data_IF_660208299077
#
_entry.id   IF_660208299077
#
_cell.length_a   1.000
_cell.length_b   1.000
_cell.length_c   1.000
_cell.angle_alpha   90.00
_cell.angle_beta   90.00
_cell.angle_gamma   90.00
#
_symmetry.space_group_name_H-M   'P 1'
#
loop_
_entity.id
_entity.type
_entity.pdbx_description
1 polymer ?
#
# COMPACT_ATOMS: atom_id res chain seq x y z
N UNK A 1 62.44 8.55 -43.34
CA UNK A 1 60.78 7.76 -43.78
C UNK A 1 60.20 7.74 -43.02
N UNK A 2 58.76 7.92 -43.22
CA UNK A 2 57.38 8.49 -42.63
C UNK A 2 57.13 7.72 -41.01
N UNK A 3 57.01 8.08 -40.34
CA UNK A 3 56.27 8.30 -38.96
C UNK A 3 54.96 8.06 -38.85
N UNK A 4 54.88 6.94 -38.24
CA UNK A 4 53.05 6.30 -38.35
C UNK A 4 52.58 6.59 -36.91
N UNK A 5 52.43 7.56 -36.21
CA UNK A 5 51.41 7.50 -35.34
C UNK A 5 50.18 7.22 -34.85
N UNK A 6 49.66 5.95 -34.06
CA UNK A 6 48.61 5.45 -34.05
C UNK A 6 47.42 6.54 -33.41
N UNK A 7 46.73 6.83 -34.15
CA UNK A 7 45.51 7.49 -34.08
C UNK A 7 44.30 6.56 -32.55
N UNK A 8 44.37 6.81 -31.44
CA UNK A 8 43.90 5.92 -30.48
C UNK A 8 42.54 7.14 -30.67
N UNK A 9 41.47 6.82 -31.13
CA UNK A 9 40.40 7.11 -31.11
C UNK A 9 39.50 6.91 -29.68
N UNK A 10 39.21 7.92 -28.97
CA UNK A 10 38.55 8.19 -27.80
C UNK A 10 37.21 7.78 -27.93
N UNK A 11 36.38 6.57 -27.41
CA UNK A 11 35.49 6.08 -27.99
C UNK A 11 34.88 6.14 -26.48
N UNK A 12 34.32 7.11 -25.69
CA UNK A 12 33.63 6.71 -24.23
C UNK A 12 32.49 6.93 -24.84
N UNK A 13 31.88 5.49 -25.17
CA UNK A 13 30.32 5.00 -24.86
C UNK A 13 29.73 5.05 -22.98
N UNK A 14 29.50 6.41 -23.25
CA UNK A 14 28.20 6.58 -21.66
C UNK A 14 27.51 5.87 -21.92
N UNK A 15 27.47 4.56 -21.31
CA UNK A 15 25.63 3.82 -20.97
C UNK A 15 25.11 4.93 -20.41
N UNK A 16 24.16 5.51 -20.95
CA UNK A 16 23.10 6.49 -20.26
C UNK A 16 22.24 5.47 -20.08
N UNK A 17 22.42 4.52 -18.66
CA UNK A 17 21.42 3.55 -17.86
C UNK A 17 20.49 5.26 -16.88
N UNK A 18 19.50 5.68 -17.58
CA UNK A 18 18.41 5.92 -16.10
C UNK A 18 18.25 6.75 -15.92
N UNK A 19 18.61 8.14 -16.91
CA UNK A 19 18.43 9.35 -16.34
C UNK A 19 17.05 9.96 -17.12
N UNK A 20 15.82 9.06 -18.02
CA UNK A 20 14.62 9.46 -17.94
C UNK A 20 13.79 9.92 -17.05
N UNK A 21 12.92 10.91 -16.53
CA UNK A 21 12.28 11.60 -15.23
C UNK A 21 10.82 10.02 -15.64
N UNK A 22 10.82 9.35 -14.43
CA UNK A 22 9.99 8.63 -14.39
C UNK A 22 8.92 9.48 -14.25
N UNK A 23 7.69 9.09 -14.97
CA UNK A 23 6.51 10.15 -15.23
C UNK A 23 5.06 9.39 -15.17
N UNK A 24 4.73 10.34 -13.45
CA UNK A 24 3.64 9.20 -13.38
C UNK A 24 1.77 9.81 -14.07
N UNK A 25 1.44 8.83 -14.39
CA UNK A 25 0.35 8.71 -15.05
C UNK A 25 -1.32 8.98 -14.25
N UNK A 26 -2.42 9.53 -14.23
CA UNK A 26 -3.47 9.33 -13.66
C UNK A 26 -4.31 7.80 -13.39
N UNK A 27 -4.88 7.40 -12.50
CA UNK A 27 -5.23 6.48 -12.22
C UNK A 27 -6.58 5.94 -13.12
N UNK A 28 -6.42 4.97 -13.76
CA UNK A 28 -7.52 5.00 -15.04
C UNK A 28 -8.90 4.71 -14.55
N UNK A 29 -8.97 4.28 -13.12
CA UNK A 29 -10.09 4.18 -12.26
C UNK A 29 -10.31 4.59 -11.45
N UNK A 30 -11.33 5.98 -11.14
CA UNK A 30 -11.31 6.70 -10.03
C UNK A 30 -12.08 6.15 -9.04
N UNK A 31 -12.66 5.11 -9.05
CA UNK A 31 -13.56 4.61 -7.82
C UNK A 31 -12.83 3.28 -7.44
N UNK A 32 -11.55 2.98 -8.03
CA UNK A 32 -10.66 1.62 -7.16
C UNK A 32 -9.38 2.49 -7.23
N UNK A 33 -9.34 2.61 -6.03
CA UNK A 33 -8.00 2.87 -5.54
C UNK A 33 -7.34 2.49 -4.75
N UNK A 34 -5.68 2.62 -4.43
CA UNK A 34 -4.87 1.76 -3.81
C UNK A 34 -4.19 3.04 -2.21
N UNK A 35 -3.94 2.95 -1.07
CA UNK A 35 -2.99 3.22 -0.31
C UNK A 35 -1.77 2.41 0.54
N UNK A 36 -0.93 2.61 0.54
CA UNK A 36 0.02 2.23 1.09
C UNK A 36 0.12 2.72 2.92
N UNK A 37 -0.15 1.61 3.47
CA UNK A 37 0.08 1.91 5.24
C UNK A 37 1.01 0.90 5.86
N UNK A 38 1.08 1.62 7.12
CA UNK A 38 1.85 1.21 8.31
C UNK A 38 1.17 1.26 9.51
N UNK A 39 1.25 0.44 10.67
CA UNK A 39 1.23 0.56 11.87
C UNK A 39 2.59 0.55 12.85
N UNK A 40 2.80 1.08 13.65
CA UNK A 40 4.10 0.57 14.50
C UNK A 40 3.65 1.18 15.67
N UNK A 41 4.05 -0.06 16.81
CA UNK A 41 3.70 0.19 18.31
C UNK A 41 5.09 -0.09 18.60
N UNK A 42 5.31 0.75 19.87
CA UNK A 42 7.07 0.94 20.10
C UNK A 42 8.14 0.31 19.23
N UNK A 43 8.06 0.77 18.17
CA UNK A 43 9.14 0.67 16.97
C UNK A 43 9.23 -0.75 16.37
N UNK A 44 8.35 -1.35 16.83
CA UNK A 44 7.85 -2.56 16.04
C UNK A 44 6.69 -2.38 14.85
N UNK A 45 6.95 -3.23 13.52
CA UNK A 45 5.81 -2.84 12.84
C UNK A 45 4.93 -3.80 12.49
N UNK A 46 3.62 -3.77 12.47
CA UNK A 46 2.25 -4.85 12.54
C UNK A 46 2.49 -5.46 11.56
N UNK A 47 2.55 -6.87 11.34
CA UNK A 47 2.23 -7.35 10.20
C UNK A 47 1.16 -8.24 9.58
N UNK A 48 0.53 -7.24 8.86
CA UNK A 48 -0.80 -7.61 8.41
C UNK A 48 -0.94 -8.73 7.13
N UNK A 49 0.25 -8.93 6.91
CA UNK A 49 0.23 -10.26 5.61
C UNK A 49 -0.27 -11.75 5.59
N UNK A 50 -0.77 -12.23 7.24
CA UNK A 50 -1.28 -13.21 7.57
C UNK A 50 -2.41 -13.78 6.43
N UNK A 51 -2.41 -14.47 6.27
CA UNK A 51 -3.92 -15.33 5.56
C UNK A 51 -5.42 -14.91 5.69
N UNK A 52 -5.08 -14.78 7.22
CA UNK A 52 -6.68 -14.33 7.76
C UNK A 52 -7.20 -12.98 7.95
N UNK A 53 -6.04 -12.54 7.41
CA UNK A 53 -6.96 -10.76 7.26
C UNK A 53 -6.57 -10.92 5.34
N UNK A 54 -6.59 -11.69 4.23
CA UNK A 54 -6.41 -11.53 3.15
C UNK A 54 -8.00 -11.63 2.78
N UNK A 55 -8.49 -11.05 2.28
CA UNK A 55 -9.78 -11.58 1.00
C UNK A 55 -9.15 -12.46 0.21
N UNK A 56 -9.67 -13.59 -0.01
CA UNK A 56 -9.47 -14.02 -1.35
C UNK A 56 -8.56 -13.57 -2.29
N UNK A 57 -7.35 -14.11 -3.46
CA UNK A 57 -7.14 -13.87 -4.77
C UNK A 57 -8.55 -13.95 -5.60
N UNK A 58 -8.57 -13.01 -6.61
CA UNK A 58 -9.25 -12.77 -7.83
C UNK A 58 -9.19 -14.08 -8.50
N UNK A 59 -8.03 -14.82 -8.20
CA UNK A 59 -7.31 -15.98 -9.60
C UNK A 59 -7.67 -17.14 -8.87
N UNK A 60 -8.02 -17.49 -7.30
CA UNK A 60 -8.63 -18.21 -6.29
C UNK A 60 -10.13 -18.33 -6.54
N UNK A 61 -10.90 -17.29 -6.90
CA UNK A 61 -12.53 -17.67 -7.13
C UNK A 61 -13.47 -18.05 -8.28
N UNK A 62 -12.35 -18.85 -8.82
CA UNK A 62 -13.23 -19.64 -10.04
C UNK A 62 -13.12 -20.93 -9.83
N UNK A 63 -12.09 -21.38 -8.79
CA UNK A 63 -12.44 -23.00 -8.54
C UNK A 63 -13.30 -23.09 -7.37
N UNK A 64 -14.37 -24.26 -7.62
CA UNK A 64 -15.48 -24.45 -6.82
C UNK A 64 -15.25 -25.15 -5.26
N UNK A 65 -14.03 -24.74 -4.74
CA UNK A 65 -13.88 -25.41 -3.66
C UNK A 65 -12.70 -24.64 -2.58
N UNK A 66 -12.48 -23.22 -3.21
CA UNK A 66 -11.75 -22.51 -2.50
C UNK A 66 -12.19 -21.22 -1.47
N UNK A 67 -13.14 -21.77 -0.43
CA UNK A 67 -13.53 -20.29 0.11
C UNK A 67 -12.62 -19.33 0.83
N UNK A 68 -12.35 -18.37 0.52
CA UNK A 68 -12.39 -16.71 1.45
C UNK A 68 -13.22 -16.23 0.72
N UNK A 69 -14.14 -15.95 1.31
CA UNK A 69 -15.11 -15.02 1.39
C UNK A 69 -14.96 -13.63 2.13
N UNK A 70 -15.00 -12.51 1.55
CA UNK A 70 -13.81 -10.97 1.56
C UNK A 70 -14.65 -11.15 2.65
N UNK A 71 -13.61 -10.51 3.80
CA UNK A 71 -13.91 -9.58 4.97
C UNK A 71 -14.56 -8.61 4.82
N UNK A 72 -14.31 -7.55 3.96
CA UNK A 72 -15.25 -6.28 3.46
C UNK A 72 -15.05 -6.41 1.67
N UNK A 73 -16.25 -6.57 1.35
CA UNK A 73 -16.59 -6.72 -0.36
C UNK A 73 -15.75 -5.75 -1.26
N UNK A 74 -15.58 -4.21 -0.67
CA UNK A 74 -14.91 -3.33 -1.27
C UNK A 74 -13.55 -2.92 -0.75
N UNK A 75 -13.11 -3.21 0.53
CA UNK A 75 -12.11 -2.51 1.39
C UNK A 75 -11.13 -3.92 2.06
N UNK A 76 -10.11 -4.18 1.16
CA UNK A 76 -9.55 -5.57 1.60
C UNK A 76 -7.52 -5.44 0.96
N UNK A 77 -7.50 -6.57 1.88
CA UNK A 77 -6.28 -6.99 1.48
C UNK A 77 -5.94 -8.31 1.11
N UNK A 78 -5.38 -8.53 0.12
CA UNK A 78 -4.72 -9.61 -0.87
C UNK A 78 -3.64 -10.27 -1.10
N UNK A 79 -3.25 -11.13 -1.41
CA UNK A 79 -1.62 -11.61 -2.09
C UNK A 79 -0.75 -11.80 -0.97
N UNK A 80 -1.39 -11.67 -0.21
CA UNK A 80 -0.14 -11.65 1.35
C UNK A 80 0.23 -10.29 1.45
N UNK A 81 -0.10 -9.30 0.77
CA UNK A 81 0.34 -7.76 0.57
C UNK A 81 -0.11 -6.94 2.11
N UNK A 82 0.27 -7.40 2.53
CA UNK A 82 -0.34 -6.55 4.37
C UNK A 82 -0.01 -5.13 3.98
N UNK A 83 0.56 -4.36 3.16
CA UNK A 83 0.33 -3.07 3.15
C UNK A 83 0.15 -2.21 2.35
N UNK A 84 -0.63 -2.59 1.13
CA UNK A 84 -1.21 -1.96 0.62
C UNK A 84 -3.08 -2.40 0.34
N UNK A 85 -3.86 -1.36 0.35
CA UNK A 85 -5.31 -1.34 0.86
C UNK A 85 -5.57 -1.48 -0.56
N UNK A 86 -6.65 -2.27 -0.79
CA UNK A 86 -7.73 -1.77 -2.33
C UNK A 86 -9.34 -1.49 -1.97
N UNK A 87 -9.27 -0.49 -2.46
CA UNK A 87 -10.72 -0.09 -2.39
C UNK A 87 -11.54 0.05 -3.47
N UNK A 88 -12.33 -0.61 -3.67
CA UNK A 88 -13.31 -0.67 -5.18
C UNK A 88 -14.40 -0.01 -4.50
N UNK A 89 -14.51 0.90 -3.90
CA UNK A 89 -15.82 1.76 -3.66
C UNK A 89 -15.25 3.69 -3.43
N UNK A 90 -15.70 4.23 -3.52
CA UNK A 90 -15.35 5.93 -2.35
C UNK A 90 -16.31 6.06 -1.68
N UNK A 91 -15.14 6.18 -0.82
CA UNK A 91 -15.70 7.01 0.94
C UNK A 91 -15.65 6.46 1.41
N UNK A 92 -14.92 5.19 1.56
CA UNK A 92 -14.72 4.39 2.46
C UNK A 92 -13.64 4.51 3.48
N UNK A 93 -13.82 4.55 5.13
CA UNK A 93 -12.78 5.35 5.61
C UNK A 93 -12.13 4.00 6.43
N UNK A 94 -10.44 5.01 7.01
CA UNK A 94 -9.89 4.16 7.52
C UNK A 94 -10.10 3.12 8.87
N UNK A 95 -11.12 3.69 8.96
CA UNK A 95 -11.98 2.95 10.55
C UNK A 95 -12.78 1.67 10.03
N UNK A 96 -13.61 1.88 8.66
CA UNK A 96 -14.00 0.71 8.39
C UNK A 96 -12.95 -0.49 7.66
N UNK A 97 -11.80 0.15 6.92
CA UNK A 97 -10.61 -1.05 6.80
C UNK A 97 -10.31 -1.60 8.19
N UNK A 98 -10.14 -1.32 9.06
CA UNK A 98 -9.60 -1.69 10.00
C UNK A 98 -10.66 -2.58 10.97
N UNK A 99 -12.03 -1.95 10.70
CA UNK A 99 -12.95 -2.81 11.47
C UNK A 99 -13.26 -4.37 10.91
N UNK A 100 -13.08 -4.44 9.46
CA UNK A 100 -12.86 -5.32 8.29
C UNK A 100 -11.89 -6.20 8.59
N UNK A 101 -11.10 -5.74 9.17
CA UNK A 101 -10.08 -7.01 9.72
C UNK A 101 -9.60 -7.00 11.24
N UNK A 102 -11.15 -6.49 11.94
CA UNK A 102 -11.56 -6.67 13.14
C UNK A 102 -9.97 -6.46 14.09
N UNK A 103 -9.10 -5.52 13.29
CA UNK A 103 -8.73 -4.14 14.28
C UNK A 103 -9.54 -3.04 14.62
N UNK A 104 -9.47 -2.74 16.13
CA UNK A 104 -9.83 -1.60 16.98
C UNK A 104 -8.38 -0.71 17.48
N UNK A 105 -8.35 0.47 17.49
CA UNK A 105 -7.63 1.61 17.73
C UNK A 105 -8.60 2.47 19.02
N UNK A 106 -7.78 2.62 20.26
CA UNK A 106 -7.86 3.78 20.64
C UNK A 106 -6.57 4.60 21.19
N UNK A 107 -6.59 5.88 21.31
CA UNK A 107 -5.44 6.87 21.43
C UNK A 107 -4.13 6.30 21.72
N UNK A 108 -4.32 5.54 22.56
CA UNK A 108 -3.04 4.86 22.83
C UNK A 108 -2.82 3.26 22.35
N UNK A 109 -3.20 2.63 22.05
CA UNK A 109 -3.63 0.90 22.08
C UNK A 109 -4.06 0.66 20.74
N UNK A 110 -3.76 -0.03 20.59
CA UNK A 110 -4.67 -1.36 18.85
C UNK A 110 -4.98 -2.87 19.90
N UNK A 111 -6.38 -3.18 19.79
CA UNK A 111 -7.14 -4.13 19.99
C UNK A 111 -7.09 -5.15 18.25
N UNK A 112 -6.82 -6.25 18.82
CA UNK A 112 -6.82 -7.54 17.49
C UNK A 112 -7.46 -8.02 17.97
N UNK A 113 -8.76 -8.65 17.52
CA UNK A 113 -10.22 -9.87 17.52
C UNK A 113 -9.65 -10.63 16.50
N UNK A 114 -8.72 -10.37 15.61
CA UNK A 114 -8.11 -11.56 14.07
C UNK A 114 -7.81 -12.52 14.40
N UNK A 115 -6.83 -13.51 14.37
CA UNK A 115 -6.30 -14.67 14.79
C UNK A 115 -4.65 -14.04 14.96
N UNK A 116 -4.69 -12.78 14.21
CA UNK A 116 -3.30 -12.30 15.23
C UNK A 116 -3.67 -11.08 17.10
N UNK A 117 -4.13 -11.96 17.68
CA UNK A 117 -4.89 -11.92 18.75
C UNK A 117 -3.62 -11.81 19.90
N UNK A 118 -3.03 -10.41 19.63
CA UNK A 118 -1.66 -10.50 20.79
C UNK A 118 -2.97 -9.73 21.64
N UNK A 119 -4.14 -9.40 21.59
CA UNK A 119 -4.61 -8.72 22.58
C UNK A 119 -4.98 -6.98 22.54
N UNK A 120 -4.65 -6.65 23.50
CA UNK A 120 -4.84 -4.98 23.70
C UNK A 120 -2.79 -4.64 24.04
N UNK A 121 -2.67 -4.18 22.90
CA UNK A 121 -1.19 -3.51 23.07
C UNK A 121 -1.39 -2.20 22.76
N UNK A 122 -0.75 -1.70 23.93
CA UNK A 122 -0.51 0.17 24.04
C UNK A 122 0.75 0.32 23.76
N UNK A 123 0.97 1.39 23.02
CA UNK A 123 1.92 2.20 22.82
C UNK A 123 2.58 2.99 24.41
N UNK A 124 3.71 3.22 24.36
CA UNK A 124 4.65 4.02 25.60
C UNK A 124 3.74 5.85 25.11
N UNK A 125 2.99 5.96 24.14
CA UNK A 125 2.92 7.52 24.28
C UNK A 125 1.28 7.14 22.77
N UNK A 126 0.44 8.12 22.98
CA UNK A 126 -0.66 8.28 22.02
C UNK A 126 -0.36 8.26 20.61
N UNK A 127 -0.84 7.65 19.43
CA UNK A 127 -0.69 7.38 17.78
C UNK A 127 -0.52 8.52 17.77
N UNK A 128 0.06 8.74 16.64
CA UNK A 128 -0.05 9.88 15.79
C UNK A 128 -0.03 9.08 14.28
N UNK A 129 -0.68 10.17 13.65
CA UNK A 129 -0.94 10.07 12.27
C UNK A 129 -0.29 10.53 11.21
N UNK A 130 0.37 10.27 10.30
CA UNK A 130 0.77 10.74 9.46
C UNK A 130 0.31 10.50 7.64
N UNK A 131 -0.19 11.57 6.83
CA UNK A 131 -0.63 10.79 5.36
C UNK A 131 0.81 11.88 4.72
N UNK A 132 1.24 11.31 3.66
CA UNK A 132 2.28 11.71 2.82
C UNK A 132 3.38 12.19 3.36
N UNK A 133 3.83 11.71 4.62
CA UNK A 133 5.23 12.47 4.94
C UNK A 133 4.42 13.54 6.24
N UNK A 134 3.58 14.09 6.43
CA UNK A 134 2.80 14.59 6.85
C UNK A 134 1.88 14.44 8.24
N UNK A 135 2.34 15.33 9.64
CA UNK A 135 1.28 14.90 10.72
C UNK A 135 0.32 15.37 10.53
N UNK A 136 -0.82 14.64 10.54
CA UNK A 136 -2.48 15.12 10.62
C UNK A 136 -2.85 14.64 12.26
N UNK A 137 -4.07 15.38 12.74
CA UNK A 137 -4.94 14.24 14.02
C UNK A 137 -5.55 13.27 13.48
N UNK A 138 -5.20 12.23 14.95
CA UNK A 138 -5.32 10.77 14.61
C UNK A 138 -6.59 10.60 14.57
N UNK A 139 -7.26 10.49 13.19
CA UNK A 139 -8.44 10.45 12.86
C UNK A 139 -8.72 8.44 12.07
N UNK A 140 -9.40 7.95 12.30
CA UNK A 140 -9.68 6.66 11.58
C UNK A 140 -10.68 7.14 10.59
N UNK A 141 -11.63 8.34 10.81
CA UNK A 141 -12.77 8.71 9.72
C UNK A 141 -11.88 9.02 8.75
N UNK A 142 -10.92 9.50 8.46
CA UNK A 142 -10.08 9.55 7.15
C UNK A 142 -10.32 8.55 6.30
N UNK A 143 -11.32 9.06 5.31
CA UNK A 143 -11.24 8.64 3.85
C UNK A 143 -9.89 8.72 3.33
N UNK A 144 -8.90 8.59 2.22
CA UNK A 144 -7.68 8.12 2.09
C UNK A 144 -7.92 8.56 0.45
N UNK A 145 -6.54 9.14 -0.05
CA UNK A 145 -6.63 9.07 -1.58
C UNK A 145 -5.89 8.47 -2.15
N UNK A 146 -6.27 8.09 -3.59
CA UNK A 146 -5.37 7.08 -4.05
C UNK A 146 -3.85 7.87 -4.03
N UNK A 147 -2.80 6.68 -3.76
CA UNK A 147 -1.29 6.50 -3.48
C UNK A 147 -0.53 7.17 -2.42
N UNK A 148 -1.96 7.31 -1.42
CA UNK A 148 -1.40 8.27 -0.35
C UNK A 148 -0.50 6.80 0.31
N UNK A 149 0.41 8.07 1.10
CA UNK A 149 1.20 6.96 2.69
C UNK A 149 0.52 7.06 4.00
N UNK A 150 0.04 6.41 4.55
CA UNK A 150 -0.47 6.12 6.30
C UNK A 150 0.30 5.61 6.70
N UNK A 151 0.78 6.54 7.96
CA UNK A 151 2.08 5.93 8.62
C UNK A 151 0.96 5.92 10.03
N UNK A 152 0.97 5.44 11.10
CA UNK A 152 0.25 5.17 12.42
C UNK A 152 1.09 4.94 13.35
N UNK A 153 1.99 5.30 14.01
CA UNK A 153 2.56 5.42 14.67
C UNK A 153 2.99 6.06 15.83
N UNK A 154 3.06 5.30 17.33
CA UNK A 154 3.78 6.10 18.83
C UNK A 154 4.95 6.08 18.90
N UNK A 155 5.78 6.78 18.02
CA UNK A 155 7.64 6.60 17.84
C UNK A 155 7.68 7.61 18.72
N UNK A 156 8.38 7.22 19.74
CA UNK A 156 9.25 8.41 21.01
C UNK A 156 10.02 9.16 20.79
N UNK A 157 10.87 8.99 19.31
CA UNK A 157 12.34 9.75 18.88
C UNK A 157 12.04 9.94 17.79
N UNK A 158 12.56 11.24 17.26
CA UNK A 158 12.70 11.57 15.74
C UNK A 158 13.65 10.39 14.98
N UNK A 159 14.24 9.63 15.51
CA UNK A 159 15.38 9.12 15.18
C UNK A 159 14.65 7.61 14.53
N UNK A 160 13.69 6.99 15.80
CA UNK A 160 12.21 6.32 15.26
C UNK A 160 11.55 6.53 14.17
N UNK A 161 11.08 7.70 14.06
CA UNK A 161 9.98 8.29 13.26
C UNK A 161 10.37 8.18 12.04
N UNK A 162 11.98 8.47 11.73
CA UNK A 162 12.33 8.62 10.47
C UNK A 162 12.95 6.92 9.94
N UNK A 163 13.06 6.02 10.83
CA UNK A 163 13.27 4.31 10.27
C UNK A 163 11.78 4.33 9.92
N UNK A 164 10.63 4.27 10.48
CA UNK A 164 9.88 3.81 10.45
C UNK A 164 9.07 4.63 8.86
N UNK A 165 9.40 5.58 8.72
CA UNK A 165 9.03 6.65 7.28
C UNK A 165 10.07 6.19 6.50
N UNK A 166 11.44 5.56 6.69
CA UNK A 166 12.00 4.71 5.02
C UNK A 166 11.81 3.39 5.29
N UNK A 167 10.49 2.81 6.01
CA UNK A 167 10.11 1.26 5.79
C UNK A 167 9.24 1.86 4.94
N UNK A 168 8.30 2.77 4.62
CA UNK A 168 7.42 3.06 4.12
C UNK A 168 7.40 2.42 2.70
N UNK A 169 6.20 1.85 1.95
CA UNK A 169 6.46 1.17 0.31
C UNK A 169 5.42 2.68 -0.26
N UNK A 170 5.86 2.45 -1.54
CA UNK A 170 4.84 3.65 -2.79
C UNK A 170 4.30 2.09 -3.83
N UNK A 171 4.34 1.63 -3.42
CA UNK A 171 3.63 0.55 -4.21
C UNK A 171 2.15 0.56 -4.58
N UNK A 172 1.14 1.63 -3.68
CA UNK A 172 -0.08 1.52 -3.92
C UNK A 172 0.09 2.06 -5.46
N UNK A 173 1.10 3.03 -6.19
CA UNK A 173 1.15 3.76 -7.45
C UNK A 173 0.93 2.21 -8.54
N UNK A 174 1.73 0.96 -7.90
CA UNK A 174 1.63 -0.33 -9.19
C UNK A 174 0.27 -0.56 -9.46
N UNK A 175 -0.65 -1.06 -8.14
CA UNK A 175 -2.11 -1.16 -7.82
C UNK A 175 -2.64 -0.11 -8.95
N UNK A 176 -2.91 0.80 -8.35
CA UNK A 176 -3.51 1.90 -9.09
C UNK A 176 -2.85 2.47 -10.76
N UNK A 177 -1.68 1.99 -11.09
CA UNK A 177 -1.48 1.76 -12.40
C UNK A 177 -1.37 3.29 -12.72
N UNK A 178 -0.72 3.85 -11.75
CA UNK A 178 -0.15 5.66 -11.50
C UNK A 178 1.50 5.06 -11.91
N UNK A 179 2.02 4.42 -11.89
CA UNK A 179 3.69 4.29 -12.03
C UNK A 179 3.87 3.24 -12.62
N UNK A 180 3.57 2.89 -14.38
CA UNK A 180 3.63 2.15 -15.80
C UNK A 180 5.22 1.63 -15.83
N UNK A 181 6.27 2.35 -15.45
CA UNK A 181 7.43 2.21 -15.28
C UNK A 181 8.06 0.47 -13.96
N UNK A 182 6.85 0.55 -12.99
CA UNK A 182 7.18 -0.44 -12.22
C UNK A 182 6.35 -2.11 -12.45
N UNK A 183 5.13 -2.07 -14.19
CA UNK A 183 5.48 -3.15 -14.79
C UNK A 183 3.60 -3.31 -14.50
N UNK A 184 3.27 -3.81 -14.79
CA UNK A 184 1.64 -4.95 -14.55
C UNK A 184 1.47 -4.65 -13.06
N UNK A 185 0.43 -4.95 -12.54
CA UNK A 185 -0.39 -5.31 -11.22
C UNK A 185 -0.34 -6.41 -11.29
N UNK A 186 -0.48 -7.58 -10.14
CA UNK A 186 -1.38 -8.62 -10.41
C UNK A 186 -2.81 -8.19 -10.85
N UNK A 187 -3.69 -9.38 -11.24
CA UNK A 187 -4.78 -9.47 -11.82
C UNK A 187 -5.85 -8.95 -10.46
N UNK A 188 -7.04 -8.14 -10.84
CA UNK A 188 -7.54 -8.04 -9.43
C UNK A 188 -9.15 -8.19 -10.28
N UNK A 189 -9.79 -8.98 -9.95
CA UNK A 189 -11.53 -8.88 -10.28
C UNK A 189 -11.99 -7.88 -9.52
N UNK A 190 -12.63 -7.07 -9.81
CA UNK A 190 -12.99 -6.32 -9.55
C UNK A 190 -14.56 -6.67 -9.23
N UNK A 191 -14.93 -6.30 -7.57
CA UNK A 191 -16.59 -6.70 -7.31
C UNK A 191 -16.71 -4.76 -7.89
N UNK A 192 -17.52 -4.91 -9.09
CA UNK A 192 -18.49 -3.83 -9.24
C UNK A 192 -19.54 -3.69 -8.41
N UNK A 193 -19.90 -2.66 -7.75
CA UNK A 193 -21.01 -1.82 -7.23
C UNK A 193 -21.71 -1.34 -8.56
N UNK A 194 -23.05 -1.76 -8.47
CA UNK A 194 -23.74 -0.88 -9.67
C UNK A 194 -23.40 0.13 -9.69
N UNK A 195 -23.65 1.09 -8.70
CA UNK A 195 -23.53 2.46 -9.06
C UNK A 195 -22.04 3.04 -9.37
N UNK A 196 -21.26 2.00 -9.06
CA UNK A 196 -20.01 2.29 -9.36
C UNK A 196 -19.15 1.16 -10.49
N UNK A 197 -19.05 1.14 -11.32
CA UNK A 197 -18.93 0.33 -12.11
C UNK A 197 -17.39 -0.11 -12.58
N UNK A 198 -16.65 -0.95 -11.46
CA UNK A 198 -15.32 -1.00 -11.64
C UNK A 198 -14.82 -1.25 -13.21
N UNK A 199 -14.12 -0.59 -13.87
CA UNK A 199 -13.70 -0.33 -15.01
C UNK A 199 -12.31 -1.14 -15.08
N UNK A 200 -12.31 -2.76 -15.44
CA UNK A 200 -11.76 -3.31 -15.37
C UNK A 200 -10.82 -2.66 -17.27
N UNK A 201 -9.66 -2.13 -16.72
CA UNK A 201 -8.78 -2.10 -18.22
C UNK A 201 -9.08 -3.06 -19.32
N UNK A 202 -9.53 -3.21 -19.86
CA UNK A 202 -9.75 -4.27 -21.01
C UNK A 202 -8.47 -4.07 -22.10
N UNK A 203 -8.15 -5.35 -21.79
CA UNK A 203 -7.14 -5.67 -23.03
C UNK A 203 -7.94 -5.29 -24.82
#
# INVERSE_FOLDING_TARGET
MKRFLPLSLLGILLAGCGWWPREFVSNPDPNHTHADFAVWVNGEKLDFSANELMSGSSSEEKGEDHGHEHLHPYLHLHDGVGYVIHRHKPGLTFKEFFDSLQVGFDAQCYVSFAPMADGFICGDTPFRMFVNGKEQPFDLEYVFADTDQILLTNAGSEAQLKKEFEAMTTDACLYSRTCPWRGEPPKESCIADPDVPCLEALP
#
